data_IF_169312864066
#
_entry.id   IF_169312864066
#
_cell.length_a   1.000
_cell.length_b   1.000
_cell.length_c   1.000
_cell.angle_alpha   90.00
_cell.angle_beta   90.00
_cell.angle_gamma   90.00
#
_symmetry.space_group_name_H-M   'P 1'
#
loop_
_entity.id
_entity.type
_entity.pdbx_description
1 polymer ?
#
# COMPACT_ATOMS: atom_id res chain seq x y z
N UNK A 1 28.13 -10.96 3.23
CA UNK A 1 26.21 -10.22 2.49
C UNK A 1 26.49 -8.55 3.34
N UNK A 2 26.73 -7.46 2.92
CA UNK A 2 26.69 -5.72 3.91
C UNK A 2 25.43 -5.37 4.52
N UNK A 3 25.32 -5.77 5.90
CA UNK A 3 24.28 -5.62 6.99
C UNK A 3 23.50 -4.29 6.49
N UNK A 4 24.23 -3.38 6.25
CA UNK A 4 24.30 -1.74 5.93
C UNK A 4 22.96 -1.98 4.67
N UNK A 5 23.07 -3.10 3.88
CA UNK A 5 22.20 -3.24 2.59
C UNK A 5 20.71 -4.31 3.29
N UNK A 6 21.28 -4.36 3.71
CA UNK A 6 19.68 -5.44 4.54
C UNK A 6 18.64 -4.39 5.00
N UNK A 7 19.43 -3.52 6.15
CA UNK A 7 18.25 -2.75 6.79
C UNK A 7 18.23 -1.68 5.49
N UNK A 8 18.54 -0.63 4.83
CA UNK A 8 18.44 -0.10 4.11
C UNK A 8 17.04 -0.52 3.05
N UNK A 9 17.21 -1.90 2.56
CA UNK A 9 16.06 -2.72 2.32
C UNK A 9 14.86 -2.56 3.14
N UNK A 10 14.75 -3.08 4.36
CA UNK A 10 14.12 -2.72 5.54
C UNK A 10 12.99 -1.98 5.62
N UNK A 11 13.96 -0.68 5.71
CA UNK A 11 13.34 1.17 6.11
C UNK A 11 12.80 1.45 4.34
N UNK A 12 13.29 0.84 3.41
CA UNK A 12 12.81 1.23 1.73
C UNK A 12 11.09 0.02 1.80
N UNK A 13 11.34 -1.11 2.44
CA UNK A 13 9.53 -1.70 2.05
C UNK A 13 8.89 -1.44 3.01
N UNK A 14 9.25 -0.76 4.35
CA UNK A 14 8.45 0.02 5.53
C UNK A 14 7.69 1.22 4.62
N UNK A 15 8.70 2.42 4.53
CA UNK A 15 8.22 3.92 3.74
C UNK A 15 7.18 2.99 2.82
N UNK A 16 7.37 2.29 1.95
CA UNK A 16 6.86 1.57 1.01
C UNK A 16 5.38 1.25 1.46
N UNK A 17 5.14 0.69 2.25
CA UNK A 17 3.94 0.27 3.17
C UNK A 17 3.41 1.34 3.58
N UNK A 18 3.81 2.22 4.48
CA UNK A 18 3.06 3.54 5.00
C UNK A 18 3.25 4.53 3.76
N UNK A 19 3.29 4.10 2.68
CA UNK A 19 2.97 5.25 1.58
C UNK A 19 1.84 4.75 0.93
N UNK A 20 2.02 3.26 0.43
CA UNK A 20 0.65 2.83 0.07
C UNK A 20 -0.61 3.11 1.25
N UNK A 21 -0.23 2.50 2.30
CA UNK A 21 -1.51 2.65 3.36
C UNK A 21 -2.11 4.35 3.36
N UNK A 22 -1.33 5.02 3.05
CA UNK A 22 -1.68 6.75 2.82
C UNK A 22 -2.49 6.97 2.01
N UNK A 23 -2.17 6.40 0.77
CA UNK A 23 -3.09 6.58 -0.24
C UNK A 23 -3.82 5.59 -0.64
N UNK A 24 -4.22 4.95 0.01
CA UNK A 24 -5.25 3.84 0.03
C UNK A 24 -6.23 4.40 0.91
N UNK A 25 -5.93 5.03 2.51
CA UNK A 25 -6.74 5.76 3.13
C UNK A 25 -7.49 7.32 2.15
N UNK A 26 -6.65 7.94 1.73
CA UNK A 26 -6.52 8.71 0.88
C UNK A 26 -8.13 8.75 -0.11
N UNK A 27 -7.50 7.38 -0.96
CA UNK A 27 -8.75 6.66 -1.78
C UNK A 27 -10.27 6.59 -1.34
N UNK A 28 -10.32 6.38 0.05
CA UNK A 28 -11.75 5.76 0.74
C UNK A 28 -11.88 6.97 1.05
N UNK A 29 -11.28 7.95 1.25
CA UNK A 29 -11.87 9.07 2.18
C UNK A 29 -12.17 9.95 0.98
N UNK A 30 -12.13 10.08 -0.49
CA UNK A 30 -12.36 10.70 -1.09
C UNK A 30 -13.52 9.78 -2.30
N UNK A 31 -13.94 8.43 -1.76
CA UNK A 31 -15.11 8.35 -1.79
C UNK A 31 -14.62 7.36 -3.64
N UNK A 32 -12.96 7.45 -3.77
CA UNK A 32 -12.61 6.65 -4.97
C UNK A 32 -11.76 5.44 -4.31
N UNK A 33 -11.46 4.23 -5.61
CA UNK A 33 -11.09 3.01 -5.83
C UNK A 33 -9.40 3.49 -5.41
N UNK A 34 -9.15 2.77 -4.40
CA UNK A 34 -7.89 2.78 -3.91
C UNK A 34 -7.04 2.30 -5.03
N UNK A 35 -5.61 3.06 -5.27
CA UNK A 35 -4.44 2.05 -6.59
C UNK A 35 -4.39 0.81 -6.47
N UNK A 36 -4.53 0.20 -7.14
CA UNK A 36 -4.05 -1.78 -7.47
C UNK A 36 -2.25 -1.70 -6.91
N UNK A 37 -1.72 -0.48 -7.50
CA UNK A 37 -0.12 -1.18 -6.78
C UNK A 37 -0.29 -0.73 -5.22
N UNK A 38 -1.31 -0.02 -4.69
CA UNK A 38 -0.47 0.33 -3.35
C UNK A 38 -1.37 -0.77 -2.55
N UNK A 39 -2.20 -1.33 -3.44
CA UNK A 39 -3.43 -2.57 -2.77
C UNK A 39 -2.30 -3.71 -2.58
N UNK A 40 -1.54 -4.22 -3.54
CA UNK A 40 -0.60 -5.49 -3.90
C UNK A 40 0.67 -4.95 -2.81
N UNK A 41 1.13 -3.56 -2.57
CA UNK A 41 1.84 -3.60 -1.84
C UNK A 41 1.81 -4.15 -0.03
N UNK A 42 0.13 -3.38 0.18
CA UNK A 42 -0.44 -3.96 1.58
C UNK A 42 -0.61 -5.44 2.20
N UNK A 43 -0.66 -6.39 0.62
CA UNK A 43 -0.86 -7.61 0.36
C UNK A 43 -2.53 -7.73 0.54
N UNK A 44 -2.97 -6.54 -0.05
CA UNK A 44 -4.46 -6.49 -0.13
C UNK A 44 -5.19 -7.00 -1.56
N UNK A 45 -5.99 -7.52 -1.69
CA UNK A 45 -6.84 -7.83 -2.71
C UNK A 45 -7.62 -6.46 -3.34
N UNK A 46 -7.87 -6.51 -4.68
CA UNK A 46 -8.65 -5.33 -4.98
C UNK A 46 -10.56 -5.57 -4.86
N UNK A 47 -10.77 -7.31 -4.97
CA UNK A 47 -12.05 -7.52 -4.66
C UNK A 47 -12.83 -7.19 -3.26
N UNK A 48 -12.01 -7.05 -1.93
CA UNK A 48 -12.55 -6.44 -0.81
C UNK A 48 -13.32 -5.01 -1.01
N UNK A 49 -13.03 -4.31 -2.02
CA UNK A 49 -13.48 -2.92 -2.32
C UNK A 49 -14.69 -2.98 -3.46
N UNK A 50 -14.99 -4.20 -3.78
CA UNK A 50 -15.48 -4.31 -5.39
C UNK A 50 -17.65 -3.97 -4.68
N UNK A 51 -17.50 -3.84 -3.38
CA UNK A 51 -18.63 -3.83 -2.98
C UNK A 51 -19.41 -2.55 -2.64
N UNK A 52 -17.77 -1.08 -2.38
CA UNK A 52 -17.56 -0.57 -1.91
C UNK A 52 -17.97 1.32 -2.77
N UNK A 53 -17.93 0.90 -4.13
CA UNK A 53 -18.19 2.33 -5.08
C UNK A 53 -19.52 1.81 -6.02
N UNK A 54 -20.40 0.83 -6.10
CA UNK A 54 -21.73 0.68 -6.53
C UNK A 54 -22.32 2.04 -6.74
#
# INVERSE_FOLDING_TARGET
MSHARKFANTLGTMFDEFRAARSVAAAMEAGRRPPERALRTLGLDDSIFNGMYR
#
